data_IF_820971071041
#
_entry.id   IF_820971071041
#
_cell.length_a   1.000
_cell.length_b   1.000
_cell.length_c   1.000
_cell.angle_alpha   90.00
_cell.angle_beta   90.00
_cell.angle_gamma   90.00
#
_symmetry.space_group_name_H-M   'P 1'
#
loop_
_entity.id
_entity.type
_entity.pdbx_description
1 polymer ?
#
# COMPACT_ATOMS: atom_id res chain seq x y z
N UNK A 1 28.54 57.59 -31.56
CA UNK A 1 27.88 57.18 -30.20
C UNK A 1 27.69 56.25 -30.58
N UNK A 2 28.04 55.04 -29.39
CA UNK A 2 28.12 53.63 -29.11
C UNK A 2 26.69 53.46 -28.55
N UNK A 3 25.69 52.98 -28.73
CA UNK A 3 24.67 52.07 -28.11
C UNK A 3 24.92 50.43 -27.81
N UNK A 4 25.11 50.34 -25.95
CA UNK A 4 25.45 49.48 -25.76
C UNK A 4 24.30 48.73 -25.69
N UNK A 5 23.67 47.67 -26.15
CA UNK A 5 22.67 46.86 -26.26
C UNK A 5 22.91 45.84 -25.12
N UNK A 6 22.36 46.34 -24.14
CA UNK A 6 22.16 45.17 -22.73
C UNK A 6 21.01 44.33 -23.11
N UNK A 7 21.70 43.14 -23.75
CA UNK A 7 20.83 42.11 -23.90
C UNK A 7 20.84 41.16 -22.30
N UNK A 8 19.72 41.76 -21.60
CA UNK A 8 19.15 40.68 -20.49
C UNK A 8 18.84 39.84 -20.61
N UNK A 9 19.84 38.08 -20.55
CA UNK A 9 19.24 36.84 -20.81
C UNK A 9 18.62 36.56 -19.56
N UNK A 10 17.12 37.20 -19.52
CA UNK A 10 16.45 36.45 -18.55
C UNK A 10 16.57 35.13 -18.56
N UNK A 11 17.21 34.32 -18.11
CA UNK A 11 17.00 32.72 -17.67
C UNK A 11 15.88 32.67 -16.46
N UNK A 12 15.07 32.42 -17.23
CA UNK A 12 14.23 31.27 -16.67
C UNK A 12 14.22 30.26 -15.81
N UNK A 13 14.56 30.37 -14.53
CA UNK A 13 14.59 28.73 -13.76
C UNK A 13 13.23 28.30 -13.85
N UNK A 14 12.73 27.55 -14.72
CA UNK A 14 11.84 26.85 -14.29
C UNK A 14 12.01 25.74 -13.29
N UNK A 15 11.71 26.06 -12.51
CA UNK A 15 12.15 25.00 -11.44
C UNK A 15 11.38 23.71 -11.59
N UNK A 16 11.81 23.33 -11.80
CA UNK A 16 10.89 21.50 -11.83
C UNK A 16 10.68 21.11 -10.87
N UNK A 17 9.89 21.23 -10.61
CA UNK A 17 9.25 20.60 -9.00
C UNK A 17 9.55 19.33 -9.22
N UNK A 18 10.45 18.74 -8.83
CA UNK A 18 10.48 17.08 -9.56
C UNK A 18 9.32 16.86 -8.22
N UNK A 19 8.40 16.45 -9.08
CA UNK A 19 7.28 15.10 -8.51
C UNK A 19 8.25 14.17 -7.79
N UNK A 20 7.82 14.32 -6.30
CA UNK A 20 8.34 13.10 -5.53
C UNK A 20 7.72 11.76 -5.92
N UNK A 21 8.47 10.55 -6.89
CA UNK A 21 7.93 9.66 -6.97
C UNK A 21 8.01 8.82 -5.66
N UNK A 22 6.83 8.30 -5.58
CA UNK A 22 6.55 7.15 -4.13
C UNK A 22 6.36 6.13 -5.25
N UNK A 23 7.38 4.91 -4.18
CA UNK A 23 7.57 3.60 -4.66
C UNK A 23 6.81 2.77 -3.71
N UNK A 24 5.14 2.61 -4.11
CA UNK A 24 3.80 2.46 -3.12
C UNK A 24 4.51 0.57 -2.99
N UNK A 25 3.78 0.12 -1.86
CA UNK A 25 4.08 -1.36 -1.83
C UNK A 25 2.59 -1.93 -1.07
N UNK A 26 2.65 -3.64 -1.56
CA UNK A 26 1.15 -3.73 -0.88
C UNK A 26 1.31 -5.25 -0.57
N UNK A 27 0.66 -5.35 0.34
CA UNK A 27 0.61 -6.50 1.41
C UNK A 27 -0.53 -7.14 0.82
N UNK A 28 -0.32 -8.42 0.30
CA UNK A 28 -1.65 -9.76 -0.07
C UNK A 28 -1.59 -10.31 0.47
N UNK A 29 -3.60 -10.24 1.00
CA UNK A 29 -3.66 -11.93 1.56
C UNK A 29 -4.30 -12.49 1.16
N UNK A 30 -4.52 -13.95 1.25
CA UNK A 30 -5.47 -14.81 0.58
C UNK A 30 -5.75 -15.53 1.74
N UNK A 31 -7.29 -15.09 2.25
CA UNK A 31 -7.45 -16.04 3.60
C UNK A 31 -8.84 -17.10 3.38
N UNK A 32 -8.39 -18.18 3.64
CA UNK A 32 -9.38 -18.90 3.38
C UNK A 32 -10.08 -19.29 5.13
N UNK A 33 -11.31 -19.00 5.33
CA UNK A 33 -11.59 -19.05 6.77
C UNK A 33 -12.14 -20.53 6.90
N UNK A 34 -11.83 -21.08 7.95
CA UNK A 34 -12.25 -22.46 8.70
C UNK A 34 -12.89 -22.36 9.89
N UNK A 35 -12.86 -21.19 10.46
CA UNK A 35 -14.14 -20.29 11.36
C UNK A 35 -14.79 -19.14 11.12
N UNK A 36 -15.49 -18.78 10.42
CA UNK A 36 -16.16 -17.33 10.21
C UNK A 36 -16.17 -16.68 11.47
N UNK A 37 -16.50 -17.06 12.32
CA UNK A 37 -17.16 -16.21 13.81
C UNK A 37 -15.47 -15.84 14.69
N UNK A 38 -14.38 -16.44 14.68
CA UNK A 38 -13.18 -16.34 15.16
C UNK A 38 -12.00 -15.46 14.18
N UNK A 39 -12.41 -15.02 13.11
CA UNK A 39 -11.85 -14.13 12.39
C UNK A 39 -12.69 -12.57 12.96
N UNK A 40 -13.60 -12.48 13.01
CA UNK A 40 -14.53 -11.34 13.29
C UNK A 40 -13.29 -9.77 14.26
N UNK A 41 -12.87 -10.48 15.67
CA UNK A 41 -12.39 -9.81 16.09
C UNK A 41 -10.55 -9.36 15.62
N UNK A 42 -10.23 -10.28 14.70
CA UNK A 42 -9.20 -9.67 13.82
C UNK A 42 -9.52 -8.67 12.88
N UNK A 43 -10.98 -9.05 12.21
CA UNK A 43 -11.26 -7.91 11.30
C UNK A 43 -11.21 -6.64 11.76
N UNK A 44 -12.20 -6.36 13.11
CA UNK A 44 -12.93 -5.30 13.55
C UNK A 44 -11.08 -4.46 14.17
N UNK A 45 -10.09 -5.19 14.02
CA UNK A 45 -9.31 -4.60 14.35
C UNK A 45 -7.84 -4.07 13.96
N UNK A 46 -7.57 -4.80 12.22
CA UNK A 46 -6.60 -5.00 11.58
C UNK A 46 -6.56 -3.45 11.17
N UNK A 47 -7.45 -2.58 10.53
CA UNK A 47 -7.21 -1.40 9.98
C UNK A 47 -6.83 -0.32 11.32
N UNK A 48 -7.37 -0.51 12.47
CA UNK A 48 -6.30 0.50 13.16
C UNK A 48 -4.98 0.21 13.78
N UNK A 49 -4.53 -0.69 12.97
CA UNK A 49 -3.09 -1.11 13.14
C UNK A 49 -2.41 -0.76 12.11
N UNK A 50 -2.76 -0.83 10.88
CA UNK A 50 -2.13 -0.13 9.49
C UNK A 50 -2.06 1.56 9.23
N UNK A 51 -3.14 1.98 9.84
CA UNK A 51 -3.24 3.40 9.70
C UNK A 51 -2.25 4.12 10.05
N UNK A 52 -1.56 3.87 10.94
CA UNK A 52 -0.48 4.88 11.44
C UNK A 52 0.87 4.25 10.30
N UNK A 53 1.11 3.78 9.46
CA UNK A 53 1.99 3.13 8.62
C UNK A 53 1.24 3.60 7.30
N UNK A 54 0.41 4.43 7.59
CA UNK A 54 0.22 4.85 6.11
C UNK A 54 -0.71 3.66 5.14
N UNK A 55 -1.41 2.94 5.67
CA UNK A 55 -1.72 1.74 4.91
C UNK A 55 -2.90 2.10 4.73
N UNK A 56 -3.68 1.05 3.80
CA UNK A 56 -5.23 1.58 3.14
C UNK A 56 -5.92 0.34 2.32
N UNK A 57 -6.80 0.12 2.74
CA UNK A 57 -7.17 -1.06 1.97
C UNK A 57 -7.86 -0.74 0.85
N UNK A 58 -7.66 -1.29 -0.86
CA UNK A 58 -7.61 -1.40 -2.30
C UNK A 58 -8.28 -2.20 -2.68
N UNK A 59 -8.46 -3.54 -2.39
CA UNK A 59 -9.30 -4.62 -2.54
C UNK A 59 -9.54 -5.21 -0.73
N UNK A 60 -10.82 -5.85 -0.68
CA UNK A 60 -11.16 -6.38 0.60
C UNK A 60 -12.60 -7.07 -0.06
N UNK A 61 -11.81 -8.46 -0.30
CA UNK A 61 -12.95 -9.50 -0.21
C UNK A 61 -13.58 -9.43 -1.76
N UNK A 62 -12.84 -8.88 -2.68
CA UNK A 62 -13.46 -8.73 -4.05
C UNK A 62 -13.44 -10.01 -4.28
N UNK A 63 -14.30 -10.33 -4.81
CA UNK A 63 -14.70 -12.04 -5.87
C UNK A 63 -13.46 -11.72 -7.06
N UNK A 64 -12.47 -12.91 -6.94
CA UNK A 64 -11.31 -12.78 -8.25
C UNK A 64 -12.41 -13.40 -9.49
N UNK A 65 -12.85 -12.62 -11.00
CA UNK A 65 -12.92 -13.19 -11.78
C UNK A 65 -11.83 -13.93 -12.98
N UNK A 66 -11.67 -15.50 -12.31
CA UNK A 66 -10.35 -16.36 -12.67
C UNK A 66 -10.04 -16.44 -14.01
N UNK A 67 -9.24 -15.92 -14.84
CA UNK A 67 -9.60 -16.34 -16.07
C UNK A 67 -8.35 -17.74 -16.73
N UNK A 68 -7.52 -17.83 -16.05
CA UNK A 68 -6.81 -18.99 -16.10
C UNK A 68 -6.26 -19.85 -14.44
N UNK A 69 -6.35 -20.50 -14.55
CA UNK A 69 -5.59 -21.80 -13.26
C UNK A 69 -6.72 -21.74 -12.36
N UNK A 70 -6.09 -21.37 -11.48
CA UNK A 70 -6.59 -21.41 -10.05
C UNK A 70 -6.38 -20.20 -9.21
N UNK A 71 -7.57 -19.51 -8.80
CA UNK A 71 -8.19 -17.91 -8.30
C UNK A 71 -7.30 -18.38 -6.69
N UNK A 72 -7.95 -17.22 -6.01
CA UNK A 72 -7.43 -16.87 -4.72
C UNK A 72 -7.78 -17.43 -3.69
N UNK A 73 -7.04 -18.60 -2.78
CA UNK A 73 -7.53 -18.79 -1.90
C UNK A 73 -8.50 -18.31 -0.95
N UNK A 74 -9.74 -18.63 -1.05
CA UNK A 74 -10.84 -17.58 -0.29
C UNK A 74 -10.63 -16.44 -0.91
N UNK A 75 -10.75 -15.51 0.57
CA UNK A 75 -11.01 -13.71 0.73
C UNK A 75 -9.68 -13.07 -0.15
N UNK A 76 -9.42 -12.54 -0.89
CA UNK A 76 -8.80 -11.83 -1.25
C UNK A 76 -8.46 -10.12 -0.87
N UNK A 77 -7.46 -9.78 0.18
CA UNK A 77 -7.34 -8.23 0.59
C UNK A 77 -5.98 -8.25 0.32
N UNK A 78 -6.03 -6.49 -0.37
CA UNK A 78 -4.82 -5.73 -0.57
C UNK A 78 -5.19 -5.13 0.34
N UNK A 79 -3.61 -4.59 1.26
CA UNK A 79 -3.42 -2.92 1.70
C UNK A 79 -2.19 -2.31 0.80
N UNK A 80 -2.54 -1.44 0.92
CA UNK A 80 -1.18 -0.72 0.03
C UNK A 80 -0.89 0.93 0.99
N UNK A 81 0.43 0.96 0.61
CA UNK A 81 1.69 1.66 1.69
C UNK A 81 1.99 2.25 0.75
N UNK A 82 2.35 3.73 1.17
CA UNK A 82 3.34 4.50 0.12
C UNK A 82 4.88 3.94 0.07
N UNK A 83 5.39 3.26 0.78
CA UNK A 83 6.65 2.71 0.79
C UNK A 83 6.64 1.22 0.84
N UNK A 84 7.96 0.21 0.91
CA UNK A 84 7.77 -1.25 1.48
C UNK A 84 8.02 -1.09 2.65
N UNK A 85 8.69 -0.09 3.12
CA UNK A 85 9.49 0.35 4.25
C UNK A 85 8.22 0.49 5.07
N UNK A 86 7.50 1.08 5.10
CA UNK A 86 6.34 1.36 5.43
C UNK A 86 5.05 -0.17 5.83
N UNK A 87 5.43 -0.86 4.63
CA UNK A 87 4.43 -1.87 4.61
C UNK A 87 5.22 -3.27 5.44
N UNK A 88 6.88 -3.20 5.69
CA UNK A 88 7.20 -4.08 6.03
C UNK A 88 7.47 -3.58 8.23
N UNK A 89 7.30 -2.36 8.55
CA UNK A 89 7.32 -2.03 9.81
C UNK A 89 5.95 -1.99 10.28
N UNK A 90 4.86 -1.73 9.53
CA UNK A 90 3.70 -2.55 9.95
C UNK A 90 3.42 -3.91 10.35
N UNK A 91 3.76 -4.75 9.30
CA UNK A 91 3.94 -6.00 9.72
C UNK A 91 4.75 -6.46 11.08
N UNK A 92 5.96 -6.42 10.82
CA UNK A 92 6.63 -6.44 11.87
C UNK A 92 6.35 -5.49 13.59
N UNK A 93 5.57 -4.73 13.59
CA UNK A 93 5.10 -3.68 14.84
C UNK A 93 3.90 -4.33 15.72
N UNK A 94 4.33 -3.97 17.25
CA UNK A 94 3.69 -4.94 17.74
C UNK A 94 2.38 -5.38 17.81
N UNK A 95 1.39 -4.07 17.43
CA UNK A 95 0.12 -3.74 17.31
C UNK A 95 -0.65 -5.00 16.64
N UNK A 96 0.51 -5.29 15.29
CA UNK A 96 -0.17 -5.84 14.27
C UNK A 96 0.26 -7.65 14.77
N UNK A 97 1.63 -7.77 15.76
CA UNK A 97 1.97 -9.04 15.58
C UNK A 97 0.64 -9.49 16.82
N UNK A 98 0.19 -8.64 17.71
CA UNK A 98 -0.65 -9.24 18.82
C UNK A 98 -2.18 -10.14 18.02
N UNK A 99 -2.63 -9.47 16.87
CA UNK A 99 -3.67 -10.05 16.53
C UNK A 99 -3.46 -11.13 15.41
N UNK A 100 -2.19 -11.16 14.62
CA UNK A 100 -1.59 -12.62 14.22
C UNK A 100 -2.61 -13.76 14.38
N UNK A 101 -1.91 -14.25 15.70
CA UNK A 101 -2.77 -15.27 16.16
C UNK A 101 -3.95 -15.88 15.98
N UNK A 102 -5.04 -14.58 16.28
CA UNK A 102 -6.46 -14.42 15.76
C UNK A 102 -6.48 -15.17 14.43
N UNK A 103 -5.84 -14.44 13.21
CA UNK A 103 -5.63 -14.77 11.72
C UNK A 103 -5.66 -16.12 12.02
N UNK A 104 -4.23 -16.84 12.58
CA UNK A 104 -3.62 -18.45 12.43
C UNK A 104 -4.90 -19.22 12.99
N UNK A 105 -5.60 -18.93 14.18
CA UNK A 105 -6.64 -19.86 14.63
C UNK A 105 -7.82 -19.78 13.56
N UNK A 106 -8.06 -18.43 12.88
CA UNK A 106 -9.61 -18.39 11.96
C UNK A 106 -9.26 -19.55 11.19
N UNK A 107 -8.06 -19.49 10.48
CA UNK A 107 -8.02 -20.43 8.91
C UNK A 107 -7.23 -20.45 8.01
N UNK A 108 -6.81 -20.96 6.89
CA UNK A 108 -5.28 -20.65 6.50
C UNK A 108 -5.16 -19.32 5.56
N UNK A 109 -4.21 -18.81 5.43
CA UNK A 109 -3.71 -17.56 4.82
C UNK A 109 -2.39 -17.88 4.07
N UNK A 110 -2.38 -16.97 3.12
CA UNK A 110 -1.11 -16.78 2.12
C UNK A 110 -0.84 -15.59 2.22
N UNK A 111 0.21 -14.83 2.81
CA UNK A 111 0.41 -13.44 2.63
C UNK A 111 1.91 -12.97 2.37
N UNK A 112 2.36 -12.29 1.56
CA UNK A 112 2.91 -11.64 0.95
C UNK A 112 3.02 -10.05 0.57
N UNK A 113 4.21 -9.45 0.67
CA UNK A 113 4.67 -8.21 0.61
C UNK A 113 5.31 -7.85 -0.59
N UNK A 114 4.92 -6.96 -1.82
CA UNK A 114 5.47 -6.62 -3.05
C UNK A 114 5.60 -4.90 -3.09
N UNK A 115 6.12 -5.09 -3.74
CA UNK A 115 6.62 -3.38 -3.98
C UNK A 115 6.04 -3.05 -5.40
N UNK A 116 6.00 -2.06 -5.82
CA UNK A 116 4.85 -1.41 -7.10
C UNK A 116 6.05 -1.20 -7.58
N UNK A 117 5.40 -0.46 -8.87
CA UNK A 117 6.05 0.62 -9.85
C UNK A 117 6.00 1.74 -8.92
N UNK A 118 7.14 2.84 -9.38
CA UNK A 118 6.97 4.41 -8.53
C UNK A 118 5.59 5.00 -9.50
N UNK A 119 5.41 5.69 -8.74
CA UNK A 119 3.99 6.53 -8.77
C UNK A 119 4.45 8.06 -8.52
N UNK A 120 3.82 8.97 -9.42
CA UNK A 120 3.92 10.01 -9.03
C UNK A 120 3.24 10.56 -7.94
N UNK A 121 3.60 11.18 -7.08
CA UNK A 121 2.55 11.81 -5.99
C UNK A 121 1.42 12.42 -5.95
N UNK A 122 0.15 12.55 -5.59
CA UNK A 122 -0.58 13.11 -6.00
C UNK A 122 -0.53 14.81 -6.18
N UNK A 123 -0.49 15.53 -6.86
CA UNK A 123 -0.49 16.87 -6.74
C UNK A 123 -1.51 17.27 -5.95
N UNK A 124 -1.85 18.10 -4.85
CA UNK A 124 -2.72 18.44 -3.40
C UNK A 124 -2.94 19.98 -4.21
N UNK A 125 -4.19 20.15 -4.87
CA UNK A 125 -4.06 21.44 -5.61
C UNK A 125 -3.92 22.70 -4.33
#
# INVERSE_FOLDING_TARGET
MIFKTVVATFFTLSGLASALAVTPAYYIAEFQATDLDAIKPYSAQVESTFRPFGGRFIVRGGEPDVKEGFGAQGRLVVIKFESLKNAQDWYSSAAYQKIIPIRHRAGNSRTYIVEGLPELAPVTP
#
